data_IF_192775934642
#
_entry.id   IF_192775934642
#
_cell.length_a   1.000
_cell.length_b   1.000
_cell.length_c   1.000
_cell.angle_alpha   90.00
_cell.angle_beta   90.00
_cell.angle_gamma   90.00
#
_symmetry.space_group_name_H-M   'P 1'
#
loop_
_entity.id
_entity.type
_entity.pdbx_description
1 polymer ?
#
# COMPACT_ATOMS: atom_id res chain seq x y z
N UNK A 1 -6.97 -2.97 -11.77
CA UNK A 1 -5.86 -3.25 -12.49
C UNK A 1 -4.48 -3.22 -12.38
N UNK A 2 -3.83 -3.87 -12.39
CA UNK A 2 -2.19 -3.94 -11.98
C UNK A 2 -1.68 -4.05 -13.29
N UNK A 3 -0.93 -2.61 -13.02
CA UNK A 3 0.47 -1.99 -14.63
C UNK A 3 1.29 -3.12 -14.63
N UNK A 4 1.77 -3.15 -15.49
CA UNK A 4 3.17 -3.96 -15.66
C UNK A 4 4.58 -2.91 -14.82
N UNK A 5 4.21 -1.80 -14.53
CA UNK A 5 5.24 -1.55 -13.95
C UNK A 5 4.94 -1.67 -12.03
N UNK A 6 3.91 -1.58 -11.47
CA UNK A 6 3.40 -2.04 -10.47
C UNK A 6 3.90 -3.54 -10.39
N UNK A 7 4.28 -4.31 -11.16
CA UNK A 7 4.64 -5.81 -11.25
C UNK A 7 6.08 -5.95 -11.00
N UNK A 8 6.80 -5.67 -11.33
CA UNK A 8 7.78 -4.96 -11.93
C UNK A 8 8.28 -4.61 -10.39
N UNK A 9 7.77 -3.40 -9.38
CA UNK A 9 8.05 -3.10 -8.31
C UNK A 9 7.96 -4.15 -6.95
N UNK A 10 6.66 -4.81 -7.39
CA UNK A 10 6.30 -5.43 -6.53
C UNK A 10 7.48 -6.38 -6.62
N UNK A 11 8.04 -6.99 -7.47
CA UNK A 11 8.95 -7.98 -7.52
C UNK A 11 10.41 -7.78 -7.33
N UNK A 12 10.72 -6.46 -6.99
CA UNK A 12 11.41 -5.86 -6.57
C UNK A 12 12.02 -6.09 -5.52
N UNK A 13 10.86 -5.73 -4.31
CA UNK A 13 10.63 -5.19 -3.06
C UNK A 13 10.94 -7.19 -2.42
N UNK A 14 10.14 -8.25 -3.26
CA UNK A 14 10.16 -9.75 -3.20
C UNK A 14 11.28 -10.13 -3.19
N UNK A 15 12.33 -9.61 -4.42
CA UNK A 15 13.53 -10.34 -4.62
C UNK A 15 14.65 -9.34 -2.75
N UNK A 16 14.31 -8.76 -2.68
CA UNK A 16 14.58 -8.08 -1.56
C UNK A 16 14.90 -8.69 -0.82
N UNK A 17 13.40 -9.68 -0.23
CA UNK A 17 13.49 -10.29 0.95
C UNK A 17 14.20 -11.75 0.62
N UNK A 18 14.34 -12.49 -0.49
CA UNK A 18 14.12 -13.54 -1.50
C UNK A 18 15.59 -13.72 -2.78
N UNK A 19 16.56 -13.03 -2.63
CA UNK A 19 17.48 -13.06 -3.40
C UNK A 19 17.70 -14.05 -3.95
N UNK A 20 17.37 -15.39 -4.13
CA UNK A 20 17.43 -16.79 -4.52
C UNK A 20 16.36 -16.79 -5.26
N UNK A 21 15.34 -16.11 -5.44
CA UNK A 21 13.88 -16.18 -6.48
C UNK A 21 14.57 -15.07 -7.71
N UNK A 22 14.23 -15.57 -9.26
CA UNK A 22 14.86 -14.49 -10.03
C UNK A 22 13.60 -13.85 -10.52
N UNK A 23 13.79 -13.00 -10.76
CA UNK A 23 13.07 -11.19 -10.50
C UNK A 23 11.81 -11.66 -11.47
N UNK A 24 12.42 -12.27 -12.88
CA UNK A 24 11.37 -12.79 -13.76
C UNK A 24 10.47 -13.59 -14.16
N UNK A 25 10.79 -14.61 -12.70
CA UNK A 25 9.78 -15.74 -12.33
C UNK A 25 8.93 -15.35 -11.45
N UNK A 26 8.87 -14.25 -10.57
CA UNK A 26 8.04 -13.52 -10.17
C UNK A 26 6.91 -12.78 -10.59
N UNK A 27 7.50 -11.89 -11.60
CA UNK A 27 7.11 -11.06 -12.33
C UNK A 27 6.14 -12.18 -13.86
N UNK A 28 6.76 -13.21 -13.70
CA UNK A 28 5.59 -14.65 -14.65
C UNK A 28 4.43 -14.84 -13.70
N UNK A 29 4.92 -14.87 -12.13
CA UNK A 29 3.51 -15.23 -11.38
C UNK A 29 2.54 -14.13 -11.20
N UNK A 30 3.05 -12.98 -11.15
CA UNK A 30 2.51 -11.69 -10.95
C UNK A 30 1.55 -11.40 -12.13
N UNK A 31 1.60 -11.65 -12.99
CA UNK A 31 0.95 -11.65 -14.63
C UNK A 31 -0.70 -12.69 -14.48
N UNK A 32 -0.89 -13.72 -13.45
CA UNK A 32 -2.09 -14.02 -13.48
C UNK A 32 -2.76 -13.37 -12.41
N UNK A 33 -2.38 -12.17 -11.70
CA UNK A 33 -3.00 -11.47 -10.65
C UNK A 33 -3.26 -10.34 -11.44
N UNK A 34 -3.05 -9.93 -12.72
CA UNK A 34 -3.05 -8.82 -13.39
C UNK A 34 -4.63 -7.96 -12.76
N UNK A 35 -5.79 -8.34 -12.50
CA UNK A 35 -7.28 -8.05 -12.38
C UNK A 35 -7.21 -7.58 -10.81
N UNK A 36 -6.45 -8.01 -10.16
CA UNK A 36 -6.40 -7.59 -8.86
C UNK A 36 -5.87 -6.46 -8.73
N UNK A 37 -6.04 -5.81 -6.78
CA UNK A 37 -5.57 -4.40 -6.52
C UNK A 37 -4.28 -4.75 -6.45
N UNK A 38 -3.23 -4.03 -7.00
CA UNK A 38 -1.71 -3.91 -6.87
C UNK A 38 -1.71 -4.46 -5.31
N UNK A 39 -2.14 -3.45 -4.46
CA UNK A 39 -1.95 -3.03 -2.95
C UNK A 39 -1.81 -4.63 -2.15
N UNK A 40 -3.04 -5.25 -2.77
CA UNK A 40 -3.60 -6.40 -1.85
C UNK A 40 -2.21 -7.80 -2.52
N UNK A 41 -1.95 -7.73 -4.02
CA UNK A 41 -1.12 -8.24 -4.29
C UNK A 41 0.84 -8.48 -3.55
N UNK A 42 0.45 -7.01 -3.17
CA UNK A 42 2.04 -7.14 -2.88
C UNK A 42 2.39 -7.29 -1.56
N UNK A 43 1.01 -7.14 -0.82
CA UNK A 43 0.46 -7.74 0.99
C UNK A 43 0.86 -9.28 0.41
N UNK A 44 0.00 -9.61 -0.64
CA UNK A 44 0.74 -11.00 -0.04
C UNK A 44 2.24 -12.00 -0.53
N UNK A 45 2.21 -10.70 -1.62
CA UNK A 45 3.59 -11.49 -2.23
C UNK A 45 4.99 -11.61 -0.54
N UNK A 46 4.71 -10.19 -0.60
CA UNK A 46 5.21 -9.99 0.87
C UNK A 46 5.14 -11.23 1.96
N UNK A 47 4.02 -11.04 2.27
CA UNK A 47 3.49 -12.69 3.41
C UNK A 47 4.62 -13.48 3.01
N UNK A 48 4.22 -14.30 1.35
CA UNK A 48 4.54 -15.26 1.28
C UNK A 48 6.13 -15.69 0.86
N UNK A 49 7.20 -13.92 0.89
CA UNK A 49 8.43 -14.15 0.36
C UNK A 49 8.86 -14.33 1.97
N UNK A 50 8.35 -14.05 2.93
CA UNK A 50 8.75 -14.05 4.35
C UNK A 50 8.74 -15.34 5.44
N UNK A 51 7.52 -16.12 4.34
CA UNK A 51 7.76 -17.60 4.71
C UNK A 51 9.05 -18.33 4.62
N UNK A 52 9.64 -19.39 5.41
CA UNK A 52 10.92 -20.06 5.48
C UNK A 52 10.31 -21.32 5.00
N UNK A 53 9.14 -21.73 4.28
CA UNK A 53 8.46 -23.01 4.49
C UNK A 53 8.28 -22.50 2.97
N UNK A 54 7.99 -21.53 2.43
CA UNK A 54 8.15 -21.28 0.95
C UNK A 54 9.18 -21.43 -0.09
N UNK A 55 8.97 -22.35 -0.77
CA UNK A 55 10.20 -22.23 -1.76
C UNK A 55 10.26 -21.60 -2.89
N UNK A 56 9.15 -21.33 -3.55
CA UNK A 56 8.87 -20.62 -4.96
C UNK A 56 8.01 -19.84 -4.53
N UNK A 57 7.66 -18.70 -5.68
CA UNK A 57 7.00 -17.22 -5.38
C UNK A 57 5.76 -18.07 -6.03
N UNK A 58 5.84 -19.28 -6.55
CA UNK A 58 4.02 -19.84 -7.25
C UNK A 58 3.22 -20.45 -6.38
N UNK A 59 3.66 -20.17 -4.84
CA UNK A 59 2.85 -20.49 -3.63
C UNK A 59 1.82 -19.05 -3.74
N UNK A 60 2.10 -18.32 -4.42
CA UNK A 60 0.93 -17.32 -4.42
C UNK A 60 -0.40 -17.84 -4.83
N UNK A 61 -0.30 -18.52 -6.12
CA UNK A 61 -1.55 -19.07 -7.14
C UNK A 61 -2.25 -19.96 -5.64
N UNK A 62 -1.80 -20.37 -4.65
CA UNK A 62 -2.59 -21.22 -3.43
C UNK A 62 -3.69 -20.49 -2.99
N UNK A 63 -5.08 -21.03 -2.71
CA UNK A 63 -5.81 -20.39 -2.09
C UNK A 63 -5.56 -19.95 -0.71
N UNK A 64 -4.43 -19.20 0.03
CA UNK A 64 -3.97 -19.14 1.63
C UNK A 64 -4.23 -17.73 1.96
N UNK A 65 -3.62 -17.66 3.22
CA UNK A 65 -4.42 -16.88 4.47
C UNK A 65 -4.04 -15.65 3.95
N UNK A 66 -2.71 -15.12 3.18
CA UNK A 66 -2.35 -13.76 2.43
C UNK A 66 -2.36 -12.70 1.44
N UNK A 67 -4.05 -13.85 0.99
CA UNK A 67 -5.36 -13.25 -0.17
C UNK A 67 -6.41 -12.31 1.33
N UNK A 68 -6.22 -12.88 2.51
CA UNK A 68 -7.40 -11.71 3.46
C UNK A 68 -6.62 -10.73 4.56
N UNK A 69 -5.34 -10.51 4.17
CA UNK A 69 -4.48 -9.33 4.64
C UNK A 69 -5.38 -7.92 4.38
N UNK A 70 -6.23 -7.65 3.81
CA UNK A 70 -6.54 -6.31 3.05
C UNK A 70 -7.94 -6.41 4.01
N UNK A 71 -8.87 -7.17 3.92
CA UNK A 71 -10.30 -7.41 5.33
C UNK A 71 -9.79 -7.24 6.52
N UNK A 72 -8.47 -7.54 7.23
CA UNK A 72 -8.28 -6.70 8.42
C UNK A 72 -8.10 -5.47 8.94
N UNK A 73 -8.72 -4.29 7.76
CA UNK A 73 -9.11 -3.02 7.24
C UNK A 73 -10.05 -3.32 7.68
N UNK A 74 -11.34 -3.06 9.66
CA UNK A 74 -12.53 -3.30 9.75
C UNK A 74 -13.08 -1.87 9.35
N UNK A 75 -14.12 -1.99 8.05
CA UNK A 75 -15.02 -0.88 7.56
C UNK A 75 -15.44 0.32 8.40
N UNK A 76 -15.09 1.12 8.42
CA UNK A 76 -15.69 2.24 8.88
C UNK A 76 -14.59 2.65 10.42
N UNK A 77 -13.54 2.03 10.41
CA UNK A 77 -12.84 2.57 11.67
C UNK A 77 -11.71 3.83 10.97
N UNK A 78 -11.89 5.06 11.11
CA UNK A 78 -11.55 5.78 11.36
C UNK A 78 -9.88 5.48 11.40
N UNK A 79 -8.95 5.80 10.85
CA UNK A 79 -7.57 5.44 11.38
C UNK A 79 -7.68 6.41 13.48
N UNK A 80 -7.09 5.72 14.12
CA UNK A 80 -7.06 6.36 15.59
C UNK A 80 -5.83 7.19 15.00
N UNK A 81 -6.37 8.37 15.26
CA UNK A 81 -5.93 9.73 14.91
C UNK A 81 -5.06 9.95 16.01
N UNK A 82 -3.46 10.26 16.36
CA UNK A 82 -2.72 10.23 17.17
C UNK A 82 -3.37 11.00 17.91
N UNK A 83 -2.97 10.81 19.39
CA UNK A 83 -3.44 12.06 20.56
C UNK A 83 -3.39 13.82 20.03
N UNK A 84 -2.22 14.24 19.53
CA UNK A 84 -2.26 15.71 18.81
C UNK A 84 -3.49 15.80 18.18
N UNK A 85 -4.45 15.16 17.39
CA UNK A 85 -5.45 15.74 16.74
C UNK A 85 -6.32 15.91 17.44
N UNK A 86 -6.85 15.10 18.48
CA UNK A 86 -7.60 15.81 19.83
C UNK A 86 -7.63 17.61 20.19
N UNK A 87 -6.35 17.45 20.53
CA UNK A 87 -5.35 18.77 20.51
C UNK A 87 -6.30 20.05 19.77
N UNK A 88 -6.75 20.09 19.07
CA UNK A 88 -7.34 20.97 18.00
C UNK A 88 -8.71 20.30 17.68
N UNK A 89 -8.98 19.11 17.88
CA UNK A 89 -10.91 19.72 17.54
C UNK A 89 -11.91 20.54 17.86
N UNK A 90 -11.30 21.05 18.76
CA UNK A 90 -12.23 22.61 19.39
C UNK A 90 -11.66 23.68 18.80
N UNK A 91 -10.80 23.50 17.71
CA UNK A 91 -10.17 24.74 17.10
C UNK A 91 -11.49 25.50 15.39
N UNK A 92 -11.26 26.47 16.25
CA UNK A 92 -12.92 27.18 14.83
C UNK A 92 -12.03 26.44 13.32
N UNK A 93 -12.89 26.03 12.93
CA UNK A 93 -12.83 25.71 11.31
C UNK A 93 -12.20 27.19 10.69
N UNK A 94 -11.05 27.58 10.21
CA UNK A 94 -10.89 28.43 9.25
C UNK A 94 -12.08 29.08 8.33
N UNK A 95 -12.79 30.62 8.48
CA UNK A 95 -13.20 31.11 7.32
C UNK A 95 -13.06 30.84 6.02
N UNK A 96 -13.61 30.44 4.99
CA UNK A 96 -13.33 30.73 3.29
C UNK A 96 -13.09 31.86 3.09
N UNK A 97 -12.83 33.37 3.78
CA UNK A 97 -12.36 34.28 4.11
C UNK A 97 -10.63 34.66 4.73
N UNK A 98 -10.73 33.91 5.69
CA UNK A 98 -9.84 33.91 6.67
C UNK A 98 -8.67 32.86 5.20
N UNK A 99 -9.27 31.87 4.25
CA UNK A 99 -8.35 30.68 3.97
C UNK A 99 -7.97 31.89 2.54
N UNK A 100 -8.66 33.02 2.11
CA UNK A 100 -8.10 33.63 1.47
C UNK A 100 -7.59 34.41 1.33
N UNK A 101 -7.30 34.81 2.37
CA UNK A 101 -6.49 36.24 2.99
C UNK A 101 -4.58 35.46 3.38
N UNK A 102 -4.68 34.02 3.98
CA UNK A 102 -3.88 33.43 4.11
C UNK A 102 -2.85 32.91 2.98
N UNK A 103 -3.86 32.42 1.32
CA UNK A 103 -3.51 32.94 0.16
C UNK A 103 -2.79 33.87 -0.38
N UNK A 104 -3.59 35.13 -0.73
CA UNK A 104 -2.73 36.00 -0.58
C UNK A 104 -1.78 36.54 -0.16
N UNK A 105 -1.47 36.60 0.99
CA UNK A 105 -0.24 37.01 2.05
C UNK A 105 0.77 36.01 1.28
N UNK A 106 0.64 34.64 1.16
CA UNK A 106 1.78 34.00 0.92
C UNK A 106 2.42 33.92 -0.48
N UNK A 107 1.44 35.04 -1.28
CA UNK A 107 1.43 35.15 -3.49
C UNK A 107 2.56 36.21 -3.22
N UNK A 108 2.22 37.42 -2.31
CA UNK A 108 3.31 38.67 -2.30
C UNK A 108 4.54 38.55 -1.31
N UNK A 109 4.62 37.22 -0.56
CA UNK A 109 6.04 36.65 -0.14
C UNK A 109 6.52 36.10 -1.14
N UNK A 110 6.49 36.21 -2.42
CA UNK A 110 6.94 35.34 -3.45
C UNK A 110 7.14 36.44 -4.51
#
# INVERSE_FOLDING_TARGET
>A
MMSREDAIRIAETATAIRPDWLRTSIVTVLADFRDRQPRDVHLAMVWVAYDPATKTPARLREDGPWWHLASTRQPGVAPALPAWHDRYADTPKATPEQIAAIRAARKDAT
#
